data_IF_852324520485
#
_entry.id   IF_852324520485
#
_cell.length_a   1.000
_cell.length_b   1.000
_cell.length_c   1.000
_cell.angle_alpha   90.00
_cell.angle_beta   90.00
_cell.angle_gamma   90.00
#
_symmetry.space_group_name_H-M   'P 1'
#
loop_
_entity.id
_entity.type
_entity.pdbx_description
1 polymer ?
#
# COMPACT_ATOMS: atom_id res chain seq x y z
N UNK A 1 -33.97 -55.85 12.42
CA UNK A 1 -33.30 -56.43 11.45
C UNK A 1 -32.03 -55.38 12.11
N UNK A 2 -30.61 -56.04 12.12
CA UNK A 2 -29.45 -56.47 10.91
C UNK A 2 -28.98 -54.97 9.96
N UNK A 3 -28.33 -54.25 9.62
CA UNK A 3 -26.56 -54.59 9.75
C UNK A 3 -25.55 -53.84 9.59
N UNK A 4 -24.52 -53.94 9.60
CA UNK A 4 -23.02 -54.14 10.34
C UNK A 4 -22.10 -53.52 10.50
N UNK A 5 -21.72 -53.69 11.67
CA UNK A 5 -19.79 -53.03 12.29
C UNK A 5 -18.86 -52.27 10.72
N UNK A 6 -18.39 -51.42 11.69
CA UNK A 6 -16.61 -51.14 11.83
C UNK A 6 -16.47 -50.82 12.37
N UNK A 7 -15.51 -50.71 14.30
CA UNK A 7 -14.51 -51.76 14.65
C UNK A 7 -13.15 -51.06 13.49
N UNK A 8 -12.75 -50.39 15.13
CA UNK A 8 -10.99 -50.40 15.35
C UNK A 8 -10.32 -50.07 16.61
N UNK A 9 -8.97 -50.15 17.50
CA UNK A 9 -9.06 -50.90 18.59
C UNK A 9 -8.65 -49.85 19.73
N UNK A 10 -7.78 -50.60 20.59
CA UNK A 10 -7.62 -50.04 22.21
C UNK A 10 -5.94 -50.43 22.16
N UNK A 11 -5.10 -49.45 22.91
CA UNK A 11 -3.97 -50.01 23.37
C UNK A 11 -3.79 -48.77 24.26
N UNK A 12 -3.83 -49.47 25.70
CA UNK A 12 -3.24 -49.70 26.84
C UNK A 12 -1.92 -48.37 27.29
N UNK A 13 -2.33 -48.08 28.20
CA UNK A 13 -1.27 -47.49 29.46
C UNK A 13 -0.27 -48.81 29.58
N UNK A 14 1.02 -47.89 29.72
CA UNK A 14 2.08 -48.88 30.43
C UNK A 14 2.64 -47.44 31.77
N UNK A 15 2.68 -48.54 32.59
CA UNK A 15 3.21 -47.51 34.23
C UNK A 15 4.34 -48.13 34.50
N UNK A 16 5.35 -47.12 35.69
CA UNK A 16 6.46 -47.91 36.06
C UNK A 16 7.47 -47.56 35.44
N UNK A 17 8.84 -47.01 35.87
CA UNK A 17 10.25 -46.86 35.45
C UNK A 17 10.97 -46.08 35.97
N UNK A 18 11.03 -46.16 37.36
CA UNK A 18 11.87 -45.31 38.27
C UNK A 18 13.05 -45.09 38.28
N UNK A 19 13.73 -43.57 37.84
CA UNK A 19 14.79 -43.51 38.17
C UNK A 19 15.05 -41.90 38.46
N UNK A 20 15.49 -41.67 39.69
CA UNK A 20 15.53 -40.50 40.28
C UNK A 20 17.47 -39.49 39.74
N UNK A 21 17.36 -38.43 39.32
CA UNK A 21 18.01 -37.61 39.46
C UNK A 21 18.31 -36.29 39.97
N UNK A 22 19.35 -35.70 40.63
CA UNK A 22 18.89 -34.43 41.46
C UNK A 22 19.72 -33.51 40.38
N UNK A 23 18.75 -33.06 39.85
CA UNK A 23 19.53 -31.98 38.57
C UNK A 23 18.53 -30.77 38.60
N UNK A 24 19.96 -29.98 40.00
CA UNK A 24 18.64 -28.72 40.47
C UNK A 24 19.03 -27.02 40.04
N UNK A 25 18.58 -27.48 38.46
CA UNK A 25 18.12 -26.18 37.59
C UNK A 25 17.38 -25.35 38.35
N UNK A 26 17.85 -24.11 38.94
CA UNK A 26 17.33 -22.85 39.78
C UNK A 26 16.62 -22.38 38.01
N UNK A 27 15.74 -22.41 38.29
CA UNK A 27 14.71 -21.76 36.97
C UNK A 27 14.21 -20.83 37.38
N UNK A 28 14.84 -19.71 37.45
CA UNK A 28 14.70 -18.07 38.11
C UNK A 28 13.26 -17.74 37.55
N UNK A 29 12.36 -17.74 38.18
CA UNK A 29 11.02 -17.17 37.78
C UNK A 29 10.73 -16.01 37.47
N UNK A 30 11.38 -15.23 36.00
CA UNK A 30 11.39 -13.82 35.60
C UNK A 30 10.18 -13.22 35.55
N UNK A 31 10.15 -12.57 36.63
CA UNK A 31 8.77 -11.71 36.54
C UNK A 31 8.50 -10.66 35.59
N UNK A 32 7.76 -11.15 34.47
CA UNK A 32 7.05 -10.16 33.98
C UNK A 32 6.78 -8.81 33.89
N UNK A 33 7.38 -7.86 33.76
CA UNK A 33 7.16 -6.78 33.89
C UNK A 33 6.25 -5.98 33.88
N UNK A 34 5.53 -5.36 34.63
CA UNK A 34 3.95 -5.28 34.58
C UNK A 34 4.25 -3.65 33.03
N UNK A 35 2.57 -4.65 32.44
CA UNK A 35 2.74 -4.11 30.83
C UNK A 35 1.99 -2.72 31.31
N UNK A 36 2.70 -1.42 31.54
CA UNK A 36 2.65 -0.34 32.12
C UNK A 36 1.69 -0.06 31.01
N UNK A 37 0.43 0.40 30.63
CA UNK A 37 -0.32 0.91 29.56
C UNK A 37 0.31 2.54 29.90
N UNK A 38 1.05 2.92 29.38
CA UNK A 38 1.11 4.09 28.72
C UNK A 38 0.45 5.06 28.04
N UNK A 39 -0.89 5.18 28.29
CA UNK A 39 -1.91 6.06 27.53
C UNK A 39 -0.91 7.86 27.43
N UNK A 40 0.03 7.52 26.47
CA UNK A 40 0.63 8.84 25.93
C UNK A 40 -0.50 9.60 25.50
N UNK A 41 -1.36 10.31 26.30
CA UNK A 41 -2.17 11.57 25.79
C UNK A 41 -1.76 12.17 24.86
N UNK A 42 -2.00 12.56 23.61
CA UNK A 42 -1.70 12.79 22.35
C UNK A 42 -2.33 14.65 22.82
N UNK A 43 -1.02 15.22 23.54
CA UNK A 43 -0.86 16.58 23.55
C UNK A 43 -1.62 17.51 22.30
N UNK A 44 -3.04 17.73 22.31
CA UNK A 44 -3.69 18.34 21.23
C UNK A 44 -2.56 19.59 20.62
N UNK A 45 -1.98 19.18 19.75
CA UNK A 45 -1.11 20.04 18.82
C UNK A 45 -1.65 21.07 18.50
N UNK A 46 -1.95 22.56 18.54
CA UNK A 46 -1.97 23.57 18.13
C UNK A 46 -1.48 23.94 16.97
N UNK A 47 -2.19 23.10 15.48
CA UNK A 47 -1.81 23.06 14.38
C UNK A 47 -2.60 22.39 13.34
N UNK A 48 -2.26 21.89 12.09
CA UNK A 48 -2.69 21.36 11.48
C UNK A 48 -2.56 19.40 11.32
N UNK A 49 -3.75 19.07 11.73
CA UNK A 49 -3.77 17.79 11.49
C UNK A 49 -3.30 16.77 10.25
N UNK A 50 -2.43 16.13 10.31
CA UNK A 50 -1.51 15.58 8.93
C UNK A 50 -2.29 14.38 8.95
N UNK A 51 -2.99 13.73 7.75
CA UNK A 51 -3.59 12.45 7.45
C UNK A 51 -1.96 11.98 6.89
N UNK A 52 -2.03 11.03 7.18
CA UNK A 52 -0.99 9.72 6.75
C UNK A 52 -1.99 8.13 6.32
N UNK A 53 -1.22 7.75 5.15
CA UNK A 53 -1.99 6.24 4.82
C UNK A 53 -1.36 5.97 3.39
N UNK A 54 -2.00 4.91 3.00
CA UNK A 54 -0.89 4.04 1.62
C UNK A 54 -2.77 3.22 1.27
N UNK A 55 -2.70 3.56 -0.46
CA UNK A 55 -3.61 2.77 -1.11
C UNK A 55 -3.10 1.17 -1.36
N UNK A 56 -3.60 0.45 -0.84
CA UNK A 56 -3.22 -1.02 -1.32
C UNK A 56 -4.22 -2.01 -1.78
N UNK A 57 -3.70 -2.45 -3.06
CA UNK A 57 -4.32 -4.03 -3.45
C UNK A 57 -4.52 -4.99 -2.31
N UNK A 58 -5.64 -5.43 -1.67
CA UNK A 58 -5.87 -6.24 -1.19
C UNK A 58 -5.62 -7.47 -1.24
N UNK A 59 -6.19 -8.04 -2.88
CA UNK A 59 -5.93 -9.35 -3.15
C UNK A 59 -4.44 -10.33 -3.39
N UNK A 60 -4.31 -11.55 -3.30
CA UNK A 60 -3.02 -11.98 -3.36
C UNK A 60 -2.70 -11.94 -4.90
N UNK A 61 -3.86 -11.82 -5.82
CA UNK A 61 -3.17 -11.54 -7.14
C UNK A 61 -3.75 -10.33 -7.38
N UNK A 62 -2.31 -9.48 -7.83
CA UNK A 62 -2.24 -8.30 -8.56
C UNK A 62 -2.72 -8.28 -10.20
N UNK A 63 -3.41 -7.24 -10.37
CA UNK A 63 -3.50 -7.74 -11.96
C UNK A 63 -2.40 -7.10 -12.89
N UNK A 64 -2.45 -8.01 -13.85
CA UNK A 64 -1.13 -7.27 -15.08
C UNK A 64 -1.76 -5.85 -15.63
N UNK A 65 -0.81 -4.96 -15.92
CA UNK A 65 -1.38 -3.71 -16.75
C UNK A 65 -1.54 -4.32 -18.48
N UNK A 66 -3.04 -3.91 -18.19
CA UNK A 66 -3.59 -4.23 -20.16
C UNK A 66 -2.42 -3.62 -21.15
N UNK A 67 -2.22 -4.47 -22.58
CA UNK A 67 -1.73 -2.83 -22.85
C UNK A 67 -2.64 -2.66 -23.45
N UNK A 68 -2.39 -1.35 -24.33
CA UNK A 68 -3.61 -0.48 -25.17
C UNK A 68 -2.94 -0.31 -26.49
N UNK A 69 -1.71 0.00 -26.50
CA UNK A 69 -1.04 -0.63 -28.37
C UNK A 69 0.27 -1.00 -27.91
N UNK A 70 0.72 -1.94 -29.15
CA UNK A 70 2.27 -3.00 -28.52
C UNK A 70 3.08 -2.15 -29.00
N UNK A 71 4.50 -2.32 -28.58
CA UNK A 71 5.36 -1.39 -29.39
C UNK A 71 5.31 -1.69 -30.86
N UNK A 72 5.20 -0.32 -32.10
CA UNK A 72 5.12 -0.56 -32.93
C UNK A 72 3.98 -0.28 -33.44
N UNK A 73 2.94 -0.41 -32.60
CA UNK A 73 1.49 -1.21 -33.17
C UNK A 73 0.43 0.03 -33.68
N UNK A 74 1.30 1.57 -33.01
CA UNK A 74 0.15 2.57 -33.37
C UNK A 74 -0.32 2.93 -34.77
N UNK A 75 -1.46 2.76 -34.97
CA UNK A 75 -2.14 2.82 -35.95
C UNK A 75 -2.00 4.23 -36.62
N UNK A 76 -1.55 5.44 -35.90
CA UNK A 76 -1.72 7.00 -36.41
C UNK A 76 -0.41 7.40 -36.62
N UNK A 77 0.52 7.69 -35.88
CA UNK A 77 1.83 8.02 -35.59
C UNK A 77 3.19 6.70 -35.30
N UNK A 78 3.35 6.14 -35.68
CA UNK A 78 4.20 4.88 -34.98
C UNK A 78 5.75 5.39 -35.09
N UNK A 79 6.02 6.50 -36.06
CA UNK A 79 7.59 6.99 -35.86
C UNK A 79 7.61 7.75 -34.34
N UNK A 80 6.49 8.11 -33.49
CA UNK A 80 6.49 8.65 -32.10
C UNK A 80 5.79 7.72 -31.10
N UNK A 81 4.29 7.22 -31.54
CA UNK A 81 3.44 6.84 -30.52
C UNK A 81 3.59 5.19 -30.69
N UNK A 82 4.31 4.98 -28.98
CA UNK A 82 4.42 3.42 -29.02
C UNK A 82 6.01 2.72 -29.37
N UNK A 83 6.61 3.67 -29.78
CA UNK A 83 7.82 3.68 -30.77
C UNK A 83 8.96 3.19 -29.90
N UNK A 84 9.11 3.36 -28.65
CA UNK A 84 10.32 2.77 -27.71
C UNK A 84 9.67 1.43 -27.15
N UNK A 85 8.64 2.17 -26.58
CA UNK A 85 7.94 0.98 -25.31
C UNK A 85 6.45 0.51 -25.93
N UNK A 86 5.78 -0.19 -25.28
CA UNK A 86 4.54 -0.56 -25.82
C UNK A 86 3.70 0.74 -24.29
N UNK A 87 1.78 1.11 -25.27
CA UNK A 87 1.69 2.01 -24.08
C UNK A 87 0.43 0.85 -23.51
N UNK A 88 0.48 1.03 -22.25
CA UNK A 88 -0.16 0.58 -21.52
C UNK A 88 -1.21 1.36 -20.88
N UNK A 89 -2.47 0.67 -20.21
CA UNK A 89 -3.53 1.11 -19.93
C UNK A 89 -2.74 1.77 -18.48
N UNK A 90 -3.69 3.18 -18.03
CA UNK A 90 -3.21 3.48 -16.89
C UNK A 90 -4.57 3.60 -16.08
N UNK A 91 -5.35 2.72 -16.48
CA UNK A 91 -7.03 2.58 -15.36
C UNK A 91 -6.85 2.03 -14.75
N UNK A 92 -5.54 0.95 -14.08
CA UNK A 92 -5.10 0.33 -12.95
C UNK A 92 -3.98 -0.01 -12.86
N UNK A 93 -3.43 0.67 -12.27
CA UNK A 93 -1.62 0.93 -11.73
C UNK A 93 -1.51 0.14 -10.54
N UNK A 94 -0.83 -1.55 -10.47
CA UNK A 94 -0.63 -1.84 -9.03
C UNK A 94 0.79 -2.17 -8.98
N UNK A 95 1.72 -1.70 -8.30
CA UNK A 95 2.93 -2.72 -8.26
C UNK A 95 2.73 -3.52 -7.69
N UNK A 96 3.61 -5.11 -8.06
CA UNK A 96 3.70 -5.93 -7.54
C UNK A 96 4.28 -6.53 -6.36
N UNK A 97 5.15 -5.17 -5.99
CA UNK A 97 6.34 -5.44 -5.24
C UNK A 97 5.24 -5.56 -3.53
N UNK A 98 5.00 -3.83 -3.82
CA UNK A 98 4.31 -3.33 -2.50
C UNK A 98 3.02 -3.84 -2.81
N UNK A 99 2.18 -3.93 -3.49
CA UNK A 99 0.91 -3.71 -3.94
C UNK A 99 0.34 -2.03 -3.68
N UNK A 100 1.41 -1.40 -3.81
CA UNK A 100 0.40 0.13 -4.06
C UNK A 100 -0.30 0.63 -5.09
N UNK A 101 -1.63 0.95 -4.68
CA UNK A 101 -1.81 1.55 -6.33
C UNK A 101 -1.42 3.01 -6.32
N UNK A 102 -1.39 3.30 -7.31
CA UNK A 102 -0.86 4.70 -7.98
C UNK A 102 -2.13 5.52 -8.36
N UNK A 103 -1.82 6.48 -8.85
CA UNK A 103 -2.60 7.88 -8.83
C UNK A 103 -3.81 7.63 -8.07
N UNK A 104 -4.04 7.11 -6.94
CA UNK A 104 -5.05 7.11 -5.92
C UNK A 104 -4.89 8.70 -5.07
N UNK A 105 -6.33 9.33 -4.88
CA UNK A 105 -6.00 10.71 -4.56
C UNK A 105 -7.08 10.65 -2.75
N UNK A 106 -6.69 10.95 -2.11
CA UNK A 106 -7.60 10.93 -0.52
C UNK A 106 -8.44 12.36 -0.83
N UNK A 107 -9.79 12.52 -1.18
CA UNK A 107 -10.65 14.08 -0.87
C UNK A 107 -11.17 14.09 0.38
N UNK A 108 -10.93 14.96 0.47
CA UNK A 108 -11.77 15.57 1.71
C UNK A 108 -13.02 16.53 2.00
N UNK A 109 -14.15 15.94 2.04
CA UNK A 109 -15.32 16.54 2.07
C UNK A 109 -15.83 17.27 3.47
N UNK A 110 -15.53 18.70 3.04
CA UNK A 110 -15.99 19.71 3.79
C UNK A 110 -15.23 19.91 4.73
N UNK A 111 -13.64 20.15 4.76
CA UNK A 111 -12.68 20.44 5.62
C UNK A 111 -13.02 21.55 6.46
N UNK A 112 -13.64 21.57 7.99
CA UNK A 112 -13.16 22.81 8.42
C UNK A 112 -11.90 23.39 9.13
N UNK A 113 -11.72 24.51 9.42
CA UNK A 113 -10.40 25.76 9.63
C UNK A 113 -9.79 26.59 8.47
N UNK A 114 -8.81 27.32 8.91
CA UNK A 114 -7.85 28.27 8.35
C UNK A 114 -6.79 27.15 7.62
N UNK A 115 -6.27 28.06 6.21
CA UNK A 115 -5.50 26.83 5.99
C UNK A 115 -4.79 27.59 5.16
N UNK A 116 -4.28 28.75 4.95
CA UNK A 116 -4.10 29.64 4.12
C UNK A 116 -2.36 29.72 4.39
N UNK A 117 -1.91 29.62 5.39
CA UNK A 117 -0.32 29.41 5.85
C UNK A 117 0.37 28.14 5.24
N UNK A 118 -0.51 26.95 5.61
CA UNK A 118 -0.24 25.73 4.63
C UNK A 118 -0.04 25.81 3.16
N UNK A 119 -1.14 26.63 2.88
CA UNK A 119 -1.12 26.51 1.15
C UNK A 119 -0.56 27.15 0.70
N UNK A 120 0.34 28.32 1.12
CA UNK A 120 1.36 29.14 0.56
C UNK A 120 2.55 28.39 1.16
N UNK A 121 2.64 27.99 1.87
CA UNK A 121 3.80 27.11 1.51
C UNK A 121 3.83 26.31 0.68
N UNK A 122 2.59 25.21 0.49
CA UNK A 122 2.59 24.29 -0.52
C UNK A 122 3.24 24.66 -1.81
N UNK A 123 2.25 26.10 -2.20
CA UNK A 123 2.67 26.58 -3.50
C UNK A 123 3.97 27.40 -3.55
N UNK A 124 4.48 27.66 -2.64
CA UNK A 124 6.38 28.37 -2.20
C UNK A 124 7.61 27.04 -3.02
N UNK A 125 6.81 26.10 -2.45
CA UNK A 125 7.61 25.00 -2.17
C UNK A 125 7.89 24.21 -3.80
N UNK A 126 6.21 24.27 -4.35
CA UNK A 126 6.09 23.46 -5.87
C UNK A 126 5.05 24.34 -6.55
N UNK A 127 5.89 25.92 -6.87
CA UNK A 127 5.04 26.42 -7.59
C UNK A 127 4.53 26.63 -8.99
N UNK A 128 4.90 25.23 -9.56
CA UNK A 128 4.57 24.85 -10.85
C UNK A 128 4.14 23.23 -10.54
N UNK A 129 3.03 22.91 -11.22
CA UNK A 129 2.82 21.33 -11.85
C UNK A 129 3.03 21.14 -13.04
N UNK A 130 3.83 20.17 -13.49
CA UNK A 130 4.51 19.90 -14.83
C UNK A 130 3.18 19.13 -15.25
N UNK A 131 2.89 18.55 -16.79
CA UNK A 131 2.58 17.70 -17.41
C UNK A 131 2.97 16.83 -18.68
N UNK A 132 3.50 16.38 -18.94
CA UNK A 132 4.47 15.85 -20.07
C UNK A 132 4.10 15.05 -21.04
N UNK A 133 3.83 15.05 -22.38
CA UNK A 133 3.20 14.23 -23.15
C UNK A 133 4.88 13.53 -23.71
N UNK A 134 4.73 12.23 -23.68
CA UNK A 134 5.81 11.41 -23.84
C UNK A 134 5.35 10.42 -24.15
N UNK A 135 6.03 9.41 -25.71
CA UNK A 135 5.47 8.39 -25.90
C UNK A 135 3.95 8.46 -26.25
N UNK A 136 3.06 8.97 -26.85
CA UNK A 136 2.06 9.89 -26.82
C UNK A 136 0.87 9.01 -25.54
N UNK A 137 2.20 9.42 -24.52
CA UNK A 137 1.10 9.19 -22.97
C UNK A 137 1.30 10.40 -22.47
N UNK A 138 0.27 10.92 -21.32
CA UNK A 138 0.44 11.42 -20.38
C UNK A 138 1.26 11.45 -19.00
N UNK A 139 2.25 12.27 -18.84
CA UNK A 139 3.31 11.81 -17.17
C UNK A 139 3.43 13.43 -16.64
N UNK A 140 2.88 12.74 -15.34
CA UNK A 140 1.77 11.86 -14.84
C UNK A 140 0.85 11.35 -15.30
N UNK A 141 0.05 10.69 -15.00
CA UNK A 141 -1.11 10.39 -15.89
C UNK A 141 -2.31 11.57 -15.29
N UNK A 142 -2.41 11.38 -14.15
CA UNK A 142 -3.14 12.80 -13.28
C UNK A 142 -2.55 13.18 -12.30
N UNK A 143 -2.55 14.70 -12.13
CA UNK A 143 -2.11 15.45 -10.67
C UNK A 143 -3.50 16.08 -10.68
N UNK A 144 -3.00 16.50 -9.32
CA UNK A 144 -3.37 17.69 -7.89
C UNK A 144 -2.81 18.44 -8.20
N UNK A 145 -3.92 19.45 -7.87
CA UNK A 145 -2.71 20.87 -8.01
C UNK A 145 -3.62 21.80 -7.06
N UNK A 146 -3.38 22.55 -6.83
CA UNK A 146 -3.86 23.81 -5.72
C UNK A 146 -4.42 25.02 -6.70
N UNK A 147 -5.22 26.08 -6.71
CA UNK A 147 -5.56 27.23 -7.57
C UNK A 147 -4.39 27.81 -7.75
N UNK A 148 -3.46 28.23 -6.86
CA UNK A 148 -2.19 29.50 -7.15
C UNK A 148 -0.85 28.53 -8.04
N UNK A 149 -1.30 26.98 -8.07
CA UNK A 149 0.50 26.69 -8.78
C UNK A 149 0.15 26.83 -10.32
N UNK A 150 1.15 27.09 -11.09
CA UNK A 150 0.93 27.15 -12.66
C UNK A 150 1.05 25.62 -12.98
N UNK A 151 0.15 25.64 -14.04
CA UNK A 151 0.18 24.15 -14.52
C UNK A 151 1.33 24.54 -15.97
N UNK A 152 1.55 23.52 -16.24
CA UNK A 152 3.10 23.89 -17.36
C UNK A 152 2.05 22.69 -18.17
N UNK A 153 1.99 22.58 -19.70
CA UNK A 153 1.65 21.35 -20.59
C UNK A 153 3.15 21.57 -21.51
N UNK A 154 3.67 20.28 -21.26
CA UNK A 154 4.77 19.76 -22.20
C UNK A 154 4.55 18.91 -23.57
N UNK A 155 5.07 19.35 -24.54
CA UNK A 155 4.88 17.78 -25.46
C UNK A 155 6.32 17.66 -25.59
N UNK A 156 6.78 16.65 -25.04
CA UNK A 156 8.28 16.16 -25.92
C UNK A 156 8.41 14.93 -26.85
N UNK A 157 7.00 14.44 -27.48
CA UNK A 157 7.03 13.48 -28.46
C UNK A 157 7.34 14.28 -29.92
#
# INVERSE_FOLDING_TARGET
MKNLTRSLPPARLVCAGLVAALGAALSTAQAAPPATILAASLTAQAGYGTIKGRLVWESAEVPSLKVLVAKGEAQKDPQVCARVEAIPSRELVVDPSSKGVQYGYAYLVKPQGEYSSAAKELVAKAPKVEIDQKNCEFIPHVSALHQSQGLVLKSSD
#
